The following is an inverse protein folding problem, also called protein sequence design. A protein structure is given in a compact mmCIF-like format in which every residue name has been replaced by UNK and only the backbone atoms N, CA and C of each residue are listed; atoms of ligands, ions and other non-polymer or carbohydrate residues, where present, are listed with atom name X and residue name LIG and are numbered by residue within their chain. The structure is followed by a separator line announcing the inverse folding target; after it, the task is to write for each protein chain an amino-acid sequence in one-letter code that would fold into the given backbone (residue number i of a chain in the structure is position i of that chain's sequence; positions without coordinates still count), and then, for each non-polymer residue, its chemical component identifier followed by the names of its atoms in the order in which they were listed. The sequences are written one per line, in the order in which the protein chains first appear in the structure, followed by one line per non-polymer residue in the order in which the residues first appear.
data_IF_831961625361
#
_entry.id   IF_831961625361
#
_cell.length_a   1.000
_cell.length_b   1.000
_cell.length_c   1.000
_cell.angle_alpha   90.00
_cell.angle_beta   90.00
_cell.angle_gamma   90.00
#
_symmetry.space_group_name_H-M   'P 1'
#
loop_
_entity.id
_entity.type
_entity.pdbx_description
1 polymer ?
#
# COMPACT_ATOMS: atom_id res chain seq x y z
N UNK A 1 39.83 3.57 8.89
CA UNK A 1 40.62 4.42 8.76
C UNK A 1 40.70 5.78 9.38
N UNK A 2 39.66 6.58 9.97
CA UNK A 2 39.25 7.43 10.29
C UNK A 2 40.29 7.79 12.15
N UNK A 3 41.16 8.43 12.49
CA UNK A 3 41.81 8.28 13.54
C UNK A 3 40.85 9.74 14.51
N UNK A 4 40.35 9.31 15.52
CA UNK A 4 39.67 10.56 16.22
C UNK A 4 40.56 10.93 17.30
N UNK A 5 40.41 12.14 17.51
CA UNK A 5 41.28 13.25 18.32
C UNK A 5 42.15 12.55 19.60
N UNK A 6 40.83 11.45 20.38
CA UNK A 6 41.36 10.83 21.50
C UNK A 6 42.45 9.67 21.24
N UNK A 7 42.75 9.28 19.87
CA UNK A 7 43.51 8.34 18.95
C UNK A 7 45.12 8.46 18.44
N UNK A 8 45.07 9.84 18.67
CA UNK A 8 46.24 10.89 18.40
C UNK A 8 47.71 10.26 19.32
N UNK A 9 48.49 9.91 18.62
CA UNK A 9 49.85 9.74 19.66
C UNK A 9 49.86 11.13 20.24
N UNK A 10 50.22 10.24 22.20
CA UNK A 10 50.30 11.65 22.83
C UNK A 10 51.42 12.73 22.65
N UNK A 11 52.53 12.64 21.69
CA UNK A 11 52.95 13.61 21.06
C UNK A 11 52.14 14.72 20.35
N UNK A 12 51.04 14.60 19.75
CA UNK A 12 50.41 15.06 19.24
C UNK A 12 49.55 15.92 19.42
N UNK A 13 49.25 15.35 21.29
CA UNK A 13 47.91 16.20 21.81
C UNK A 13 47.71 17.36 21.96
N UNK A 14 49.41 17.83 22.56
CA UNK A 14 49.67 19.15 23.11
C UNK A 14 49.53 19.95 21.97
N UNK A 15 50.21 20.00 20.94
CA UNK A 15 50.01 20.35 19.32
C UNK A 15 48.86 20.88 18.67
N UNK A 16 47.72 19.74 19.02
CA UNK A 16 46.21 19.89 18.66
C UNK A 16 45.41 21.01 19.64
N UNK A 17 46.12 20.80 20.83
CA UNK A 17 45.25 21.61 21.66
C UNK A 17 45.78 22.85 21.95
N UNK A 18 47.03 23.28 21.11
CA UNK A 18 47.37 25.00 21.26
C UNK A 18 47.08 25.11 19.92
N UNK A 19 46.62 24.39 18.70
CA UNK A 19 45.58 24.44 17.76
C UNK A 19 44.58 25.13 17.37
N UNK A 20 43.92 24.18 18.03
CA UNK A 20 42.55 24.27 18.43
C UNK A 20 42.27 26.09 19.62
N UNK A 21 42.99 25.92 20.20
CA UNK A 21 42.84 27.20 20.92
C UNK A 21 43.48 28.82 19.95
N UNK A 22 44.58 28.21 18.76
CA UNK A 22 44.68 29.83 18.00
C UNK A 22 43.35 30.14 17.10
N UNK A 23 42.55 28.57 16.96
CA UNK A 23 41.45 28.72 16.23
C UNK A 23 40.42 29.65 16.99
N UNK A 24 40.12 29.33 18.08
CA UNK A 24 39.21 30.17 19.42
C UNK A 24 39.55 31.63 19.26
N UNK A 25 40.92 31.92 19.01
CA UNK A 25 41.66 33.25 19.13
C UNK A 25 41.50 34.01 17.75
N UNK A 26 41.05 33.30 16.55
CA UNK A 26 40.82 33.59 15.32
C UNK A 26 42.15 33.57 14.96
N UNK A 27 43.35 33.18 15.21
CA UNK A 27 44.84 33.31 14.83
C UNK A 27 45.00 31.76 14.00
N UNK A 28 44.60 32.18 12.48
CA UNK A 28 44.41 31.30 11.46
C UNK A 28 45.44 30.78 10.73
N UNK A 29 46.46 31.85 10.91
CA UNK A 29 47.92 30.97 10.20
C UNK A 29 48.80 30.83 11.45
N UNK A 30 49.13 30.70 12.71
CA UNK A 30 49.36 30.01 13.30
C UNK A 30 49.07 28.63 13.87
N UNK A 31 47.05 28.72 13.92
CA UNK A 31 46.41 27.43 13.85
C UNK A 31 46.76 26.43 12.53
N UNK A 32 47.04 27.37 11.00
CA UNK A 32 47.96 26.12 10.19
C UNK A 32 49.02 25.76 10.58
N UNK A 33 50.10 26.59 10.87
CA UNK A 33 51.67 26.11 11.14
C UNK A 33 51.39 24.79 12.38
N UNK A 34 50.39 24.66 13.10
CA UNK A 34 50.28 23.83 14.38
C UNK A 34 49.46 22.81 13.96
N UNK A 35 48.67 22.69 13.08
CA UNK A 35 47.62 21.42 12.70
C UNK A 35 48.32 20.94 11.21
N UNK A 36 48.71 21.84 10.61
CA UNK A 36 49.22 20.66 9.35
C UNK A 36 50.25 19.91 9.62
N UNK A 37 51.23 20.22 9.97
CA UNK A 37 52.22 18.68 10.88
C UNK A 37 51.68 17.49 11.22
N UNK A 38 50.60 17.84 11.73
CA UNK A 38 49.72 16.64 12.39
C UNK A 38 48.67 15.80 11.38
N UNK A 39 48.00 16.43 10.21
CA UNK A 39 47.61 15.51 9.22
C UNK A 39 48.37 15.44 8.75
N UNK A 40 49.52 16.14 8.60
CA UNK A 40 50.91 15.24 7.06
C UNK A 40 51.00 14.15 7.82
N UNK A 41 51.38 13.75 9.24
CA UNK A 41 51.63 12.18 9.81
C UNK A 41 50.66 11.83 10.49
N UNK A 42 49.29 12.06 10.72
CA UNK A 42 48.33 11.16 10.81
C UNK A 42 46.99 11.44 9.97
N UNK A 43 47.19 10.66 8.37
CA UNK A 43 46.49 10.17 7.31
C UNK A 43 45.72 10.22 7.42
N UNK A 44 44.76 9.25 8.86
CA UNK A 44 43.25 9.71 8.95
C UNK A 44 42.68 10.52 9.66
N UNK A 45 43.80 11.66 9.96
CA UNK A 45 43.10 12.59 11.05
C UNK A 45 42.25 13.49 10.52
N UNK A 46 40.88 13.35 10.40
CA UNK A 46 40.33 14.11 9.33
C UNK A 46 39.44 14.97 9.66
N UNK A 47 39.11 15.25 10.84
CA UNK A 47 38.83 16.19 12.04
C UNK A 47 39.81 17.09 11.73
N UNK A 48 41.26 17.23 11.91
CA UNK A 48 41.91 17.81 11.85
C UNK A 48 42.42 18.60 10.34
N UNK A 49 41.70 17.66 8.89
CA UNK A 49 41.33 18.22 8.15
C UNK A 49 40.59 19.22 8.21
N UNK A 50 39.69 18.67 8.29
CA UNK A 50 38.46 19.69 8.23
C UNK A 50 38.56 21.02 8.68
N UNK A 51 39.40 20.94 10.47
CA UNK A 51 39.82 22.40 10.46
C UNK A 51 41.01 23.15 10.06
N UNK A 52 41.94 22.33 9.72
CA UNK A 52 43.10 23.34 8.80
C UNK A 52 42.35 23.73 7.92
N UNK A 53 41.82 23.09 7.06
CA UNK A 53 41.00 23.34 5.56
C UNK A 53 40.20 24.83 6.20
N UNK A 54 39.50 24.72 7.26
CA UNK A 54 38.84 26.10 7.47
C UNK A 54 39.71 27.21 7.60
N UNK A 55 40.77 26.89 8.30
CA UNK A 55 42.01 27.98 9.05
C UNK A 55 42.52 28.54 7.66
N UNK A 56 43.27 27.24 6.76
CA UNK A 56 43.65 28.18 5.15
C UNK A 56 42.70 28.60 4.18
N UNK A 57 41.12 28.55 4.63
CA UNK A 57 40.52 29.39 4.05
C UNK A 57 40.22 30.58 4.70
N UNK A 58 40.50 31.12 5.63
CA UNK A 58 40.34 32.07 6.55
C UNK A 58 41.62 33.07 5.85
N UNK A 59 42.91 32.14 6.05
CA UNK A 59 44.19 32.65 5.67
C UNK A 59 44.15 33.17 4.22
N UNK A 60 43.50 32.42 3.19
CA UNK A 60 43.03 32.57 1.73
C UNK A 60 42.69 33.80 2.07
N UNK A 61 41.19 33.89 1.86
CA UNK A 61 39.92 34.89 2.18
C UNK A 61 40.52 36.69 2.70
N UNK A 62 41.38 36.25 3.35
CA UNK A 62 42.03 37.75 4.11
C UNK A 62 43.36 38.79 2.86
N UNK A 63 43.76 37.71 2.23
CA UNK A 63 44.23 38.49 1.21
C UNK A 63 43.68 38.71 0.20
N UNK A 64 43.79 39.72 -0.56
CA UNK A 64 43.07 39.78 -1.92
C UNK A 64 43.38 39.11 -3.13
N UNK A 65 42.57 38.50 -4.00
CA UNK A 65 43.02 38.65 -5.60
C UNK A 65 42.99 36.84 -5.83
N UNK A 66 42.55 36.77 -6.78
CA UNK A 66 42.38 35.88 -7.92
C UNK A 66 43.84 35.33 -8.23
N UNK A 67 44.62 33.96 -8.29
CA UNK A 67 45.62 33.88 -8.86
C UNK A 67 45.21 32.51 -10.07
N UNK A 68 45.15 33.04 -10.99
CA UNK A 68 45.06 32.30 -12.18
C UNK A 68 46.53 31.59 -12.83
N UNK A 69 46.48 30.66 -11.66
CA UNK A 69 47.81 30.20 -11.78
C UNK A 69 47.75 28.64 -11.83
N UNK A 70 47.91 27.92 -13.16
CA UNK A 70 47.76 26.54 -13.80
C UNK A 70 49.22 26.49 -13.06
N UNK A 71 49.34 24.74 -12.58
CA UNK A 71 50.78 24.20 -12.12
C UNK A 71 50.51 22.97 -12.31
N UNK A 72 50.04 22.29 -13.07
CA UNK A 72 50.16 20.84 -13.28
C UNK A 72 51.64 20.08 -12.63
N UNK A 73 51.64 19.55 -11.86
CA UNK A 73 52.58 18.96 -11.61
C UNK A 73 52.70 17.44 -12.62
N UNK A 74 53.30 17.58 -13.26
CA UNK A 74 53.49 16.53 -13.96
C UNK A 74 55.02 15.84 -13.26
N UNK A 75 55.03 14.47 -12.12
CA UNK A 75 55.73 14.22 -11.79
C UNK A 75 55.66 12.94 -12.17
N UNK A 76 56.05 12.10 -12.79
CA UNK A 76 56.42 11.12 -13.79
C UNK A 76 56.87 9.75 -12.34
N UNK A 77 56.40 9.18 -11.36
CA UNK A 77 56.55 7.93 -10.42
C UNK A 77 55.61 7.95 -9.58
N UNK A 78 55.38 6.65 -9.49
CA UNK A 78 54.43 6.08 -8.68
C UNK A 78 54.79 6.50 -7.33
N UNK A 79 54.38 7.80 -7.06
CA UNK A 79 54.93 8.36 -5.84
C UNK A 79 53.39 7.74 -5.05
N UNK A 80 53.70 7.17 -3.76
CA UNK A 80 52.90 6.69 -2.41
C UNK A 80 51.80 7.21 -2.19
N UNK A 81 50.40 6.73 -2.47
CA UNK A 81 49.22 7.71 -2.28
C UNK A 81 48.89 8.70 -1.29
N UNK A 82 49.36 8.61 0.08
CA UNK A 82 49.64 8.99 1.31
C UNK A 82 50.67 10.44 1.25
N UNK A 83 51.87 9.63 -0.08
CA UNK A 83 52.50 11.56 0.37
C UNK A 83 52.15 12.01 -0.74
N UNK A 84 51.54 11.75 -1.83
CA UNK A 84 51.09 12.94 -2.62
C UNK A 84 49.98 13.42 -1.86
N UNK A 85 49.04 13.03 -1.02
CA UNK A 85 48.12 13.59 -0.17
C UNK A 85 48.75 15.14 0.67
N UNK A 86 50.09 14.45 1.18
CA UNK A 86 50.87 15.38 2.09
C UNK A 86 51.60 16.31 1.38
N UNK A 87 52.03 16.00 0.15
CA UNK A 87 52.60 17.17 -0.54
C UNK A 87 51.49 18.38 -0.97
N UNK A 88 50.11 17.55 -1.35
CA UNK A 88 48.83 18.59 -1.17
C UNK A 88 48.06 19.19 -0.49
N UNK A 89 48.66 18.93 0.92
CA UNK A 89 48.42 19.83 2.00
C UNK A 89 49.73 20.82 2.32
N UNK A 90 50.76 20.20 1.60
CA UNK A 90 51.65 21.23 2.26
C UNK A 90 51.89 21.92 1.00
N UNK A 91 52.29 22.09 -0.23
CA UNK A 91 51.93 23.09 -1.26
C UNK A 91 51.03 23.68 -1.66
N UNK A 92 49.66 22.87 -2.17
CA UNK A 92 48.44 23.54 -2.34
C UNK A 92 47.87 24.81 -1.63
N UNK A 93 47.14 23.28 -1.01
CA UNK A 93 45.89 23.83 0.43
C UNK A 93 46.03 24.93 0.81
N UNK A 94 47.27 25.10 1.46
CA UNK A 94 47.67 26.57 2.09
C UNK A 94 47.70 27.72 1.68
N UNK A 95 47.55 27.74 0.09
CA UNK A 95 47.66 29.01 -0.86
C UNK A 95 46.81 28.67 -1.33
N UNK A 96 45.71 27.89 -2.21
CA UNK A 96 44.34 27.66 -2.53
C UNK A 96 43.66 26.65 -2.11
N UNK A 97 43.08 26.77 -1.10
CA UNK A 97 42.89 25.77 -0.13
C UNK A 97 41.05 25.21 -1.22
N UNK A 98 40.72 25.81 -1.79
CA UNK A 98 39.57 25.50 -2.67
C UNK A 98 39.73 25.47 -4.24
N UNK A 99 40.95 25.57 -4.40
CA UNK A 99 41.37 24.66 -5.71
C UNK A 99 40.47 23.62 -6.20
N UNK A 100 40.07 23.57 -7.86
CA UNK A 100 39.05 22.40 -7.83
C UNK A 100 40.04 21.45 -8.53
N UNK A 101 40.72 21.65 -9.06
CA UNK A 101 42.19 20.69 -9.29
C UNK A 101 42.27 19.84 -8.73
N UNK A 102 43.01 20.92 -7.32
CA UNK A 102 43.90 19.76 -6.40
C UNK A 102 42.79 18.69 -5.61
N UNK A 103 41.43 19.75 -5.04
CA UNK A 103 40.65 18.61 -4.41
C UNK A 103 40.17 17.62 -5.29
N UNK A 104 39.77 17.31 -6.64
CA UNK A 104 39.82 16.57 -7.13
C UNK A 104 40.81 15.24 -7.71
N UNK A 105 42.11 15.66 -7.08
CA UNK A 105 43.08 15.13 -7.14
C UNK A 105 43.13 14.06 -6.05
N UNK A 106 42.78 14.86 -4.28
CA UNK A 106 42.42 14.60 -3.37
C UNK A 106 41.36 13.51 -3.53
N UNK A 107 40.04 13.84 -4.10
CA UNK A 107 39.26 12.96 -4.09
C UNK A 107 39.61 11.34 -5.27
N UNK A 108 40.71 11.64 -6.28
CA UNK A 108 41.07 10.33 -6.93
C UNK A 108 41.77 9.85 -5.44
N UNK A 109 43.18 10.07 -5.17
CA UNK A 109 43.43 9.63 -4.34
C UNK A 109 43.05 8.97 -3.25
N UNK A 110 42.43 9.71 -2.50
CA UNK A 110 41.42 9.03 -1.37
C UNK A 110 40.29 7.72 -1.89
N UNK A 111 39.89 7.65 -3.14
CA UNK A 111 39.35 6.26 -3.88
C UNK A 111 40.09 5.35 -3.77
N UNK A 112 41.39 5.73 -4.34
CA UNK A 112 42.35 4.69 -4.37
C UNK A 112 42.91 4.16 -3.24
N UNK A 113 42.48 4.39 -2.33
CA UNK A 113 43.01 4.16 -0.73
C UNK A 113 41.64 3.60 -0.13
N UNK A 114 40.76 3.50 -1.21
CA UNK A 114 39.33 3.18 -0.23
C UNK A 114 39.08 4.23 1.13
N UNK A 115 39.54 5.36 1.24
CA UNK A 115 39.17 6.17 2.10
C UNK A 115 37.86 7.25 2.05
N UNK A 116 36.88 6.74 1.81
CA UNK A 116 35.43 7.23 1.56
C UNK A 116 34.99 8.47 1.83
N UNK A 117 35.37 8.67 3.43
CA UNK A 117 35.34 10.05 3.70
C UNK A 117 35.97 11.16 3.70
N UNK A 118 37.72 11.03 3.09
CA UNK A 118 38.48 11.87 2.68
C UNK A 118 38.01 12.15 0.95
N UNK A 119 37.41 11.65 0.31
CA UNK A 119 36.80 11.55 -1.05
C UNK A 119 35.69 12.80 -0.96
N UNK A 120 34.82 12.73 0.33
CA UNK A 120 33.39 13.31 0.60
C UNK A 120 34.14 14.75 1.06
N UNK A 121 35.15 14.69 1.91
CA UNK A 121 35.56 16.10 2.40
C UNK A 121 36.22 16.57 1.00
N UNK A 122 36.92 16.73 0.03
CA UNK A 122 37.64 16.78 -0.89
C UNK A 122 36.62 17.84 -1.81
N UNK A 123 35.52 17.04 -1.75
CA UNK A 123 34.01 17.12 -3.13
C UNK A 123 33.27 18.55 -2.37
N UNK A 124 33.24 18.38 -1.09
CA UNK A 124 32.61 19.15 -0.32
C UNK A 124 33.58 20.54 -0.12
N UNK A 125 34.71 20.59 0.08
CA UNK A 125 35.66 21.50 0.08
C UNK A 125 35.51 22.62 -1.17
N UNK A 126 35.40 21.26 -2.44
CA UNK A 126 35.07 22.21 -3.75
C UNK A 126 33.93 22.97 -3.30
N UNK A 127 32.96 22.47 -3.22
CA UNK A 127 31.47 22.75 -3.18
C UNK A 127 31.42 24.16 -2.15
N UNK A 128 32.53 24.73 -0.72
CA UNK A 128 32.78 25.62 -0.13
C UNK A 128 33.13 26.71 -1.40
N UNK A 129 34.18 26.51 -1.75
CA UNK A 129 34.80 27.63 -3.09
C UNK A 129 34.27 27.60 -4.15
N UNK A 130 33.35 26.78 -4.60
CA UNK A 130 32.44 26.96 -5.69
C UNK A 130 30.88 26.37 -5.47
N UNK A 131 30.25 26.95 -4.69
CA UNK A 131 28.59 26.87 -4.25
C UNK A 131 27.73 27.13 -5.46
N UNK A 132 27.95 27.50 -6.43
CA UNK A 132 26.92 27.25 -7.85
C UNK A 132 27.57 26.37 -8.96
N UNK A 133 28.49 25.19 -8.99
CA UNK A 133 28.81 24.57 -9.49
C UNK A 133 28.27 23.61 -9.04
N UNK A 134 26.90 23.11 -9.97
CA UNK A 134 26.31 22.27 -9.96
C UNK A 134 27.01 20.71 -9.90
N UNK A 135 27.47 21.03 -11.17
CA UNK A 135 28.21 19.61 -11.93
C UNK A 135 29.05 18.68 -10.87
N UNK A 136 29.85 19.34 -9.74
CA UNK A 136 31.02 19.08 -8.76
C UNK A 136 29.57 18.73 -7.78
N UNK A 137 28.44 19.50 -7.37
CA UNK A 137 27.83 19.08 -6.72
C UNK A 137 26.73 17.86 -6.83
N UNK A 138 26.88 17.45 -7.93
CA UNK A 138 26.12 15.55 -8.74
C UNK A 138 27.14 15.08 -8.35
N UNK A 139 28.48 14.87 -8.60
CA UNK A 139 29.49 14.00 -8.21
C UNK A 139 29.63 13.73 -6.61
N UNK A 140 28.98 14.65 -6.02
CA UNK A 140 29.19 14.58 -4.42
C UNK A 140 27.87 14.08 -3.59
N UNK A 141 27.04 14.50 -4.47
CA UNK A 141 25.63 13.29 -4.60
C UNK A 141 25.43 12.31 -4.47
N UNK A 142 26.08 11.76 -5.66
CA UNK A 142 26.25 10.43 -6.21
C UNK A 142 27.52 10.12 -5.40
N UNK A 143 28.71 10.51 -4.87
CA UNK A 143 29.47 9.86 -3.78
C UNK A 143 28.61 9.22 -2.53
N UNK A 144 28.03 10.12 -2.21
CA UNK A 144 27.02 10.11 -0.75
C UNK A 144 25.48 8.94 -1.11
N UNK A 145 25.94 8.35 -2.24
CA UNK A 145 24.58 7.54 -2.42
C UNK A 145 25.26 6.51 -2.60
N UNK A 146 26.30 6.70 -2.98
CA UNK A 146 27.23 5.15 -3.36
C UNK A 146 27.87 4.28 -2.09
N UNK A 147 28.37 5.78 -1.52
CA UNK A 147 28.50 4.67 0.27
C UNK A 147 27.70 5.04 1.27
N UNK A 148 26.47 4.84 0.61
CA UNK A 148 25.13 4.83 2.03
C UNK A 148 25.36 6.10 2.89
N UNK A 149 25.56 7.50 2.47
CA UNK A 149 25.08 8.39 3.14
C UNK A 149 23.51 9.18 2.64
N UNK A 150 22.96 8.63 2.55
CA UNK A 150 21.31 9.29 1.61
C UNK A 150 20.95 10.57 2.15
N UNK A 151 21.32 10.48 3.31
CA UNK A 151 20.91 12.45 3.79
C UNK A 151 21.36 13.31 3.36
N UNK A 152 22.88 12.89 3.64
CA UNK A 152 23.90 14.32 2.64
C UNK A 152 23.56 14.06 1.60
N UNK A 153 23.29 13.52 0.86
CA UNK A 153 22.97 13.36 -0.68
C UNK A 153 21.56 14.07 -1.10
N UNK A 154 20.51 13.94 -0.52
CA UNK A 154 19.56 14.82 -0.13
C UNK A 154 19.96 16.40 -0.19
N UNK A 155 20.89 16.83 0.78
CA UNK A 155 20.97 17.58 1.47
C UNK A 155 21.35 18.79 0.09
N UNK A 156 22.21 17.48 -0.97
CA UNK A 156 23.25 18.45 -1.69
C UNK A 156 22.52 18.14 -3.00
N UNK A 157 21.13 17.65 -3.58
CA UNK A 157 20.30 17.56 -4.28
C UNK A 157 19.61 18.77 -3.92
N UNK A 158 19.02 18.95 -2.79
CA UNK A 158 18.25 20.27 -2.78
C UNK A 158 18.71 21.39 -2.70
N UNK A 159 20.25 21.77 -2.36
CA UNK A 159 20.92 22.26 -2.97
C UNK A 159 21.27 22.65 -4.68
N UNK A 160 21.31 22.04 -4.97
CA UNK A 160 21.25 21.82 -6.52
C UNK A 160 20.16 22.27 -7.04
N UNK A 161 18.76 21.87 -7.01
CA UNK A 161 17.82 22.06 -6.86
C UNK A 161 17.18 23.73 -6.79
N UNK A 162 17.56 24.24 -6.01
CA UNK A 162 17.62 25.34 -5.76
C UNK A 162 18.48 26.52 -6.22
N UNK A 163 19.61 25.66 -6.70
CA UNK A 163 20.26 26.76 -8.01
C UNK A 163 20.17 26.86 -9.43
N UNK A 164 19.31 25.74 -9.86
CA UNK A 164 18.55 25.07 -10.89
C UNK A 164 17.24 24.39 -10.73
N UNK A 165 16.50 24.99 -10.20
CA UNK A 165 14.81 24.04 -10.83
C UNK A 165 14.51 23.44 -11.23
N UNK A 166 15.04 23.25 -12.75
CA UNK A 166 14.93 22.62 -13.84
C UNK A 166 15.79 21.18 -14.31
N UNK A 167 17.02 21.38 -13.10
CA UNK A 167 17.21 20.01 -13.02
C UNK A 167 16.92 18.46 -12.93
N UNK A 168 16.17 17.71 -13.50
CA UNK A 168 15.60 16.84 -13.33
C UNK A 168 16.71 15.39 -12.76
N UNK A 169 17.73 16.03 -12.45
CA UNK A 169 18.66 14.98 -11.87
C UNK A 169 18.73 15.23 -10.37
N UNK A 170 18.96 16.18 -10.08
CA UNK A 170 18.91 16.68 -8.83
C UNK A 170 17.08 16.49 -7.88
N UNK A 171 16.33 16.68 -8.86
CA UNK A 171 14.73 16.86 -8.37
C UNK A 171 14.38 15.24 -7.88
N UNK A 172 14.60 14.45 -8.94
CA UNK A 172 14.81 12.62 -8.88
C UNK A 172 15.84 12.43 -7.81
N UNK A 173 16.77 12.82 -7.70
CA UNK A 173 18.00 12.37 -6.97
C UNK A 173 17.38 12.88 -5.38
N UNK A 174 16.67 13.88 -5.38
CA UNK A 174 16.37 14.28 -4.01
C UNK A 174 15.12 13.27 -3.28
N UNK A 175 14.21 13.11 -4.34
CA UNK A 175 13.30 11.97 -3.51
C UNK A 175 13.82 10.93 -3.51
N UNK A 176 14.68 10.12 -4.35
CA UNK A 176 15.32 9.07 -3.92
C UNK A 176 16.11 9.19 -2.74
N UNK A 177 16.93 10.17 -2.66
CA UNK A 177 17.34 9.75 -1.51
C UNK A 177 16.92 9.96 -0.12
N UNK A 178 16.44 10.82 -0.20
CA UNK A 178 15.06 11.01 0.88
C UNK A 178 14.19 9.67 1.25
N UNK A 179 13.67 9.16 0.32
CA UNK A 179 13.13 7.91 0.71
C UNK A 179 14.13 6.48 0.66
N UNK A 180 15.40 6.65 0.15
CA UNK A 180 16.34 5.27 1.34
C UNK A 180 16.68 6.31 2.28
N UNK A 181 16.75 7.51 2.79
CA UNK A 181 17.17 8.01 4.19
C UNK A 181 15.81 7.35 5.19
N UNK A 182 14.89 7.67 4.74
CA UNK A 182 13.54 7.00 5.31
C UNK A 182 13.42 5.61 5.55
N UNK A 183 13.93 4.46 4.77
CA UNK A 183 14.04 3.43 4.96
C UNK A 183 15.32 3.19 6.15
N UNK A 184 16.46 3.62 5.66
CA UNK A 184 17.71 3.50 6.87
C UNK A 184 17.53 4.10 8.20
N UNK A 185 16.28 5.29 8.25
CA UNK A 185 16.28 5.31 9.40
C UNK A 185 14.99 4.47 9.99
N UNK A 186 14.28 3.78 9.67
CA UNK A 186 12.91 2.72 9.96
C UNK A 186 14.06 1.50 10.18
N UNK A 187 15.34 1.28 9.29
CA UNK A 187 16.07 0.12 9.37
C UNK A 187 17.21 0.34 10.84
N UNK A 188 17.51 0.82 11.10
CA UNK A 188 18.41 0.81 12.24
C UNK A 188 18.34 2.11 13.41
N UNK A 189 17.33 2.36 13.87
CA UNK A 189 17.23 3.01 15.48
C UNK A 189 16.51 2.69 16.06
N UNK A 190 16.14 1.21 16.56
CA UNK A 190 15.85 0.91 17.60
C UNK A 190 16.35 -0.32 18.83
N UNK A 191 16.15 -0.40 19.92
CA UNK A 191 16.92 -1.50 20.96
C UNK A 191 16.86 -2.97 20.03
N UNK A 192 17.64 -3.08 20.69
CA UNK A 192 17.56 -4.88 19.89
C UNK A 192 16.48 -5.88 20.96
N UNK A 193 15.86 -5.26 21.50
CA UNK A 193 14.60 -5.75 22.18
C UNK A 193 13.16 -5.35 20.75
N UNK A 194 13.64 -3.90 20.30
CA UNK A 194 12.66 -3.72 19.09
C UNK A 194 13.10 -4.23 18.21
N UNK A 195 14.26 -4.44 17.98
CA UNK A 195 14.62 -4.86 16.43
C UNK A 195 14.04 -6.62 16.69
N UNK A 196 14.05 -7.36 17.36
CA UNK A 196 14.08 -8.36 17.84
C UNK A 196 12.07 -8.50 17.52
N UNK A 197 11.46 -7.44 18.21
CA UNK A 197 9.88 -7.40 18.40
C UNK A 197 9.55 -6.93 16.99
N UNK A 198 10.23 -6.23 15.86
CA UNK A 198 9.51 -5.76 14.72
C UNK A 198 10.23 -6.72 14.04
N UNK A 199 11.37 -8.09 13.82
CA UNK A 199 11.58 -9.05 13.05
C UNK A 199 10.19 -9.90 13.23
N UNK A 200 9.89 -10.30 14.93
CA UNK A 200 8.71 -11.14 15.53
C UNK A 200 7.10 -10.56 14.54
N UNK A 201 6.88 -9.25 14.84
CA UNK A 201 6.22 -8.37 14.19
C UNK A 201 6.07 -8.87 12.61
N UNK A 202 7.30 -8.38 11.99
CA UNK A 202 7.26 -9.01 10.23
C UNK A 202 7.18 -10.41 10.28
N UNK A 203 7.67 -11.23 11.22
CA UNK A 203 7.59 -12.82 10.92
C UNK A 203 5.95 -12.65 11.05
N UNK A 204 5.14 -12.47 12.21
CA UNK A 204 3.86 -12.75 12.22
C UNK A 204 3.23 -12.14 11.07
N UNK A 205 3.16 -10.89 10.86
CA UNK A 205 2.80 -10.21 9.20
C UNK A 205 2.61 -11.05 8.15
N UNK A 206 3.99 -11.60 8.06
CA UNK A 206 4.27 -12.49 6.69
C UNK A 206 3.63 -13.61 6.58
N UNK A 207 3.37 -14.18 8.07
CA UNK A 207 2.97 -15.32 8.58
C UNK A 207 1.05 -15.37 8.67
N UNK A 208 0.87 -13.51 8.46
CA UNK A 208 -0.58 -13.29 8.65
C UNK A 208 -1.63 -13.18 7.31
N UNK A 209 -0.26 -12.70 6.35
CA UNK A 209 -0.42 -12.69 5.09
C UNK A 209 -0.32 -14.28 3.88
N UNK A 210 0.43 -14.72 4.54
CA UNK A 210 0.70 -16.26 3.84
C UNK A 210 -0.77 -16.67 3.74
N UNK A 211 -1.04 -17.33 2.08
CA UNK A 211 -1.98 -18.06 1.65
C UNK A 211 -1.69 -19.43 1.91
N UNK A 212 -2.91 -20.64 1.98
CA UNK A 212 -2.90 -21.71 2.54
C UNK A 212 -2.37 -22.25 3.80
N UNK A 213 -2.47 -21.51 4.74
CA UNK A 213 -2.46 -21.83 5.99
C UNK A 213 -2.52 -23.33 6.56
N UNK A 214 -2.49 -24.34 6.94
CA UNK A 214 -3.25 -25.21 8.02
C UNK A 214 -3.78 -25.03 9.08
N UNK A 215 -5.35 -25.59 9.00
CA UNK A 215 -6.07 -24.87 10.67
C UNK A 215 -5.22 -24.73 11.71
N UNK A 216 -3.90 -25.79 12.08
CA UNK A 216 -3.54 -25.72 13.54
C UNK A 216 -2.38 -24.69 13.09
N UNK A 217 -1.70 -24.07 12.17
CA UNK A 217 -0.66 -22.75 11.48
C UNK A 217 -1.99 -22.01 12.13
N UNK A 218 -3.36 -21.30 11.71
CA UNK A 218 -4.26 -20.50 11.57
C UNK A 218 -4.20 -20.49 13.42
N UNK A 219 -4.89 -21.91 14.04
CA UNK A 219 -4.71 -21.77 15.49
C UNK A 219 -3.78 -21.39 16.23
N UNK A 220 -2.52 -21.68 16.10
CA UNK A 220 -1.48 -20.87 16.65
C UNK A 220 -0.90 -19.61 16.15
N UNK A 221 -1.08 -19.06 15.31
CA UNK A 221 -1.35 -17.58 15.17
C UNK A 221 -2.15 -17.12 15.73
N UNK A 222 -3.81 -17.61 15.77
CA UNK A 222 -4.89 -16.81 16.35
C UNK A 222 -3.71 -17.39 18.39
N UNK A 223 -3.73 -17.88 18.90
CA UNK A 223 -3.14 -18.11 20.00
C UNK A 223 -1.99 -16.60 20.35
N UNK A 224 -1.14 -16.58 19.04
CA UNK A 224 -0.50 -15.66 19.78
C UNK A 224 -1.02 -14.35 19.61
N UNK A 225 -1.85 -13.76 18.53
CA UNK A 225 -2.18 -12.36 19.01
C UNK A 225 -3.30 -12.21 19.88
N UNK A 226 -4.08 -13.53 20.61
CA UNK A 226 -4.91 -13.48 21.63
C UNK A 226 -3.87 -13.21 22.58
N UNK A 227 -2.66 -13.51 22.70
CA UNK A 227 -1.72 -13.31 23.70
C UNK A 227 -1.71 -11.52 23.81
N UNK A 228 -1.39 -11.20 22.48
CA UNK A 228 -0.91 -9.58 22.12
C UNK A 228 -2.05 -8.97 22.69
N UNK A 229 -3.44 -9.08 22.53
CA UNK A 229 -4.34 -8.63 22.61
C UNK A 229 -4.87 -8.80 24.06
N UNK A 230 -4.43 -9.50 24.94
CA UNK A 230 -4.97 -9.62 26.35
C UNK A 230 -3.73 -8.57 27.01
N UNK A 231 -2.75 -7.94 26.00
CA UNK A 231 -1.95 -6.92 27.14
C UNK A 231 -1.96 -6.31 26.04
N UNK A 232 -2.58 -5.40 25.25
CA UNK A 232 -3.18 -4.28 24.47
C UNK A 232 -4.76 -4.67 24.12
N UNK A 233 -5.71 -4.34 24.05
CA UNK A 233 -6.99 -4.48 23.89
C UNK A 233 -7.16 -3.55 22.80
N UNK A 234 -6.64 -2.04 23.28
CA UNK A 234 -7.09 -1.33 22.18
C UNK A 234 -6.30 -1.40 20.95
N UNK A 235 -5.11 -1.88 20.80
CA UNK A 235 -4.70 -2.54 19.17
C UNK A 235 -5.46 -3.18 18.21
N UNK A 236 -5.53 -1.73 17.48
CA UNK A 236 -6.82 -2.24 16.22
C UNK A 236 -5.96 -3.42 15.05
N UNK A 237 -4.83 -3.29 15.27
CA UNK A 237 -4.35 -4.08 14.29
C UNK A 237 -3.74 -5.90 14.55
N UNK A 238 -4.31 -6.07 16.06
CA UNK A 238 -4.28 -6.94 16.64
C UNK A 238 -5.77 -7.40 16.86
N UNK A 239 -6.43 -6.90 17.06
CA UNK A 239 -8.05 -7.15 16.84
C UNK A 239 -8.54 -7.41 15.54
N UNK A 240 -8.13 -6.90 14.37
CA UNK A 240 -7.97 -6.98 12.92
C UNK A 240 -7.67 -8.43 12.36
N UNK A 241 -6.29 -8.66 13.01
CA UNK A 241 -5.84 -10.02 12.99
C UNK A 241 -6.23 -11.21 13.43
N UNK A 242 -7.05 -10.94 14.47
CA UNK A 242 -7.69 -11.89 15.60
C UNK A 242 -9.20 -12.10 14.72
N UNK A 243 -10.07 -11.02 14.31
CA UNK A 243 -11.06 -11.26 13.43
C UNK A 243 -10.77 -12.30 11.94
N UNK A 244 -9.82 -11.81 11.32
CA UNK A 244 -9.49 -12.31 9.77
C UNK A 244 -9.05 -13.88 10.08
N UNK A 245 -8.72 -14.32 11.71
CA UNK A 245 -7.71 -16.03 11.77
C UNK A 245 -9.39 -16.38 12.19
N UNK A 246 -10.45 -15.98 13.31
CA UNK A 246 -11.73 -16.64 13.03
C UNK A 246 -11.98 -16.82 12.04
N UNK A 247 -11.97 -15.54 10.67
CA UNK A 247 -13.19 -15.64 9.43
C UNK A 247 -12.20 -16.90 9.07
N UNK A 248 -11.26 -16.86 8.82
CA UNK A 248 -10.40 -18.18 8.20
C UNK A 248 -10.37 -19.46 8.80
N UNK A 249 -10.61 -19.53 10.45
CA UNK A 249 -11.20 -20.64 10.62
C UNK A 249 -12.48 -21.53 10.60
N UNK A 250 -13.69 -20.34 10.03
CA UNK A 250 -15.13 -20.55 9.87
C UNK A 250 -15.82 -20.09 11.14
N UNK A 251 -15.05 -19.71 12.37
CA UNK A 251 -15.63 -19.37 13.60
C UNK A 251 -16.20 -17.99 13.34
N UNK A 252 -17.71 -17.99 12.69
CA UNK A 252 -18.23 -16.30 12.10
C UNK A 252 -18.83 -15.80 13.48
N UNK A 253 -18.78 -15.77 14.71
CA UNK A 253 -19.54 -15.57 15.66
C UNK A 253 -18.25 -15.08 16.49
N UNK A 254 -17.12 -15.79 16.75
CA UNK A 254 -15.69 -14.94 16.92
C UNK A 254 -15.14 -13.65 16.30
N UNK A 255 -15.33 -13.92 14.43
CA UNK A 255 -14.62 -13.33 13.58
C UNK A 255 -15.68 -11.74 13.51
N UNK A 256 -17.04 -11.90 13.64
CA UNK A 256 -17.98 -11.14 13.40
C UNK A 256 -17.78 -10.16 15.00
N UNK A 257 -17.92 -10.91 16.19
CA UNK A 257 -17.56 -10.39 17.15
C UNK A 257 -16.15 -8.75 17.16
N UNK A 258 -15.12 -9.32 17.06
CA UNK A 258 -14.03 -8.78 16.63
C UNK A 258 -13.69 -7.85 16.10
N UNK A 259 -14.25 -8.28 14.79
CA UNK A 259 -14.58 -6.89 13.36
C UNK A 259 -15.22 -5.62 13.86
N UNK A 260 -16.92 -5.92 14.64
CA UNK A 260 -17.50 -5.21 15.60
C UNK A 260 -16.60 -4.30 16.74
N UNK A 261 -15.78 -5.18 17.16
CA UNK A 261 -15.39 -4.30 18.16
C UNK A 261 -13.98 -3.27 17.38
N UNK A 262 -13.15 -3.76 16.20
CA UNK A 262 -12.65 -3.46 15.59
C UNK A 262 -13.31 -2.00 15.04
N UNK A 263 -14.50 -1.88 15.05
CA UNK A 263 -15.47 -0.78 14.21
C UNK A 263 -15.38 0.04 15.16
N UNK A 264 -15.69 -0.47 16.78
CA UNK A 264 -15.62 0.53 17.54
C UNK A 264 -14.30 1.31 17.84
N UNK A 265 -12.99 0.90 17.71
CA UNK A 265 -11.83 1.37 17.55
C UNK A 265 -11.53 2.26 16.85
N UNK A 266 -12.39 2.15 15.46
CA UNK A 266 -12.50 2.80 14.16
C UNK A 266 -13.16 2.60 13.14
N UNK A 267 -14.12 3.54 13.46
CA UNK A 267 -15.78 3.89 12.64
C UNK A 267 -15.64 4.51 11.66
N UNK A 268 -14.37 4.99 11.11
CA UNK A 268 -14.69 5.00 9.79
C UNK A 268 -14.13 4.18 8.90
N UNK A 269 -13.06 3.14 9.14
CA UNK A 269 -13.37 2.61 8.11
C UNK A 269 -13.90 1.44 7.02
N UNK A 270 -13.95 2.22 6.32
CA UNK A 270 -15.32 1.53 5.37
C UNK A 270 -14.48 0.26 4.85
N UNK A 271 -13.59 -0.45 4.64
CA UNK A 271 -12.93 -1.66 4.49
C UNK A 271 -13.28 -2.25 5.76
N UNK A 272 -12.88 -2.24 6.78
CA UNK A 272 -13.70 -2.85 8.11
C UNK A 272 -15.54 -2.74 8.44
N UNK A 273 -15.87 -1.94 7.65
CA UNK A 273 -17.52 -1.81 7.92
C UNK A 273 -18.06 -2.99 6.87
N UNK A 274 -17.40 -2.98 5.65
CA UNK A 274 -17.79 -3.76 4.30
C UNK A 274 -17.48 -5.31 5.20
N UNK A 275 -16.59 -5.30 5.89
CA UNK A 275 -16.35 -6.53 6.09
C UNK A 275 -17.29 -7.37 7.32
N UNK A 276 -17.28 -6.24 8.13
CA UNK A 276 -18.24 -6.65 9.40
C UNK A 276 -19.92 -7.16 8.70
N UNK A 277 -20.30 -6.26 7.94
CA UNK A 277 -21.45 -6.31 7.43
C UNK A 277 -21.36 -7.95 6.39
N UNK A 278 -20.30 -8.30 6.01
CA UNK A 278 -19.96 -9.16 5.16
C UNK A 278 -20.16 -10.08 6.48
N UNK A 279 -19.20 -10.41 7.57
CA UNK A 279 -19.73 -11.40 8.29
C UNK A 279 -21.09 -12.01 9.18
N UNK A 280 -21.69 -10.41 8.90
CA UNK A 280 -22.94 -10.42 9.76
C UNK A 280 -23.88 -10.88 8.75
N UNK A 281 -24.03 -11.14 7.65
CA UNK A 281 -25.17 -11.78 6.40
C UNK A 281 -24.36 -13.31 6.25
N UNK A 282 -23.35 -13.55 6.54
CA UNK A 282 -22.77 -15.18 6.85
C UNK A 282 -22.97 -15.79 7.87
N UNK A 283 -22.77 -15.03 9.23
CA UNK A 283 -23.65 -15.13 10.31
C UNK A 283 -25.22 -15.60 10.10
N UNK A 284 -25.56 -14.92 10.05
CA UNK A 284 -26.83 -14.27 9.76
C UNK A 284 -27.85 -16.08 8.77
N UNK A 285 -27.01 -15.86 7.35
CA UNK A 285 -27.01 -17.44 6.73
C UNK A 285 -27.07 -18.78 7.32
N UNK A 286 -25.64 -18.74 7.76
CA UNK A 286 -25.37 -20.05 8.50
C UNK A 286 -26.64 -20.74 9.63
N UNK A 287 -27.28 -19.29 10.28
CA UNK A 287 -28.46 -19.69 11.42
C UNK A 287 -29.68 -19.75 10.76
N UNK A 288 -30.11 -19.04 9.56
CA UNK A 288 -31.22 -19.56 8.36
C UNK A 288 -31.20 -20.93 8.34
N UNK A 289 -29.95 -21.26 6.89
CA UNK A 289 -29.58 -22.83 7.39
C UNK A 289 -30.16 -23.58 8.26
N UNK A 290 -29.18 -23.47 9.45
CA UNK A 290 -29.49 -24.44 10.60
C UNK A 290 -30.33 -24.48 10.89
N UNK A 291 -31.59 -23.43 11.17
CA UNK A 291 -32.93 -23.32 11.82
C UNK A 291 -33.58 -24.28 10.61
N UNK A 292 -33.54 -24.30 9.45
CA UNK A 292 -34.24 -24.65 7.96
C UNK A 292 -33.77 -26.71 7.99
N UNK A 293 -32.82 -26.57 8.44
CA UNK A 293 -32.02 -28.30 8.35
C UNK A 293 -32.92 -28.69 9.67
N UNK A 294 -32.52 -28.30 11.00
CA UNK A 294 -33.41 -28.66 11.76
C UNK A 294 -34.88 -28.81 11.79
N UNK A 295 -35.40 -28.42 11.01
CA UNK A 295 -37.16 -28.08 10.65
C UNK A 295 -37.51 -29.31 9.62
N UNK A 296 -36.45 -29.63 9.07
CA UNK A 296 -36.29 -30.04 7.83
C UNK A 296 -36.68 -31.90 8.28
N UNK A 297 -35.52 -31.69 9.19
CA UNK A 297 -35.02 -32.95 9.90
C UNK A 297 -36.14 -33.29 11.16
N UNK A 298 -36.78 -32.75 11.74
CA UNK A 298 -37.86 -32.52 12.88
C UNK A 298 -38.96 -31.42 12.62
N UNK A 299 -39.44 -31.81 11.43
CA UNK A 299 -41.13 -31.29 11.16
C UNK A 299 -42.25 -31.22 11.86
N UNK A 300 -42.28 -32.56 12.96
CA UNK A 300 -43.44 -32.47 13.98
C UNK A 300 -43.29 -32.46 15.34
N UNK A 301 -41.86 -32.01 15.73
CA UNK A 301 -41.26 -31.52 16.57
C UNK A 301 -42.17 -30.65 17.47
N UNK A 302 -42.30 -30.65 19.12
CA UNK A 302 -42.88 -29.89 19.82
C UNK A 302 -42.60 -28.29 19.92
N UNK A 303 -41.46 -28.11 19.58
CA UNK A 303 -40.91 -26.71 19.16
C UNK A 303 -40.80 -26.50 17.97
N UNK A 304 -41.37 -27.24 16.96
CA UNK A 304 -41.09 -26.98 15.35
C UNK A 304 -42.11 -25.50 14.82
N UNK A 305 -42.95 -25.25 15.60
CA UNK A 305 -43.88 -24.03 15.09
C UNK A 305 -43.20 -22.83 15.88
N UNK A 306 -42.40 -22.95 16.95
CA UNK A 306 -41.78 -21.80 17.26
C UNK A 306 -40.52 -21.65 16.57
N UNK A 307 -40.09 -22.87 15.88
CA UNK A 307 -38.69 -22.61 14.93
C UNK A 307 -39.22 -21.83 13.68
N UNK A 308 -40.63 -22.06 13.25
CA UNK A 308 -40.91 -21.80 11.94
C UNK A 308 -41.05 -20.02 12.53
N UNK A 309 -41.50 -19.86 13.43
CA UNK A 309 -41.97 -18.16 13.86
C UNK A 309 -40.74 -17.45 13.97
N UNK A 310 -39.48 -18.61 14.79
CA UNK A 310 -38.45 -17.77 14.29
C UNK A 310 -37.74 -17.46 13.13
N UNK A 311 -38.13 -18.64 12.23
CA UNK A 311 -37.26 -18.93 10.71
C UNK A 311 -37.81 -17.26 10.35
N UNK A 312 -39.05 -17.52 10.38
CA UNK A 312 -39.82 -16.07 9.85
C UNK A 312 -39.21 -14.39 10.34
N UNK A 313 -39.35 -14.65 11.33
CA UNK A 313 -39.17 -13.34 11.94
C UNK A 313 -37.10 -13.09 11.53
N UNK A 314 -36.28 -13.78 11.64
CA UNK A 314 -34.97 -13.82 11.43
C UNK A 314 -34.72 -13.47 10.01
N UNK A 315 -36.10 -14.49 8.70
CA UNK A 315 -35.57 -13.73 7.60
C UNK A 315 -36.60 -12.19 6.96
N UNK A 316 -37.45 -12.04 8.24
CA UNK A 316 -38.27 -10.51 8.25
C UNK A 316 -37.04 -9.54 8.23
N UNK A 317 -35.98 -9.81 9.88
CA UNK A 317 -35.76 -8.99 9.76
C UNK A 317 -33.98 -8.99 8.90
N UNK A 318 -33.54 -10.05 8.44
CA UNK A 318 -32.62 -9.54 7.63
C UNK A 318 -32.84 -8.99 5.95
N UNK A 319 -34.27 -9.25 5.47
CA UNK A 319 -34.42 -8.64 4.51
C UNK A 319 -35.02 -7.00 4.81
N UNK A 320 -35.38 -6.59 5.94
CA UNK A 320 -35.72 -5.64 6.52
C UNK A 320 -34.12 -4.34 6.27
N UNK A 321 -32.94 -5.02 6.76
CA UNK A 321 -31.40 -4.65 6.72
C UNK A 321 -31.35 -4.15 5.27
N UNK A 322 -31.11 -5.18 4.63
CA UNK A 322 -30.77 -5.59 2.73
C UNK A 322 -32.05 -4.13 2.06
N UNK A 323 -33.02 -4.22 2.62
CA UNK A 323 -34.09 -3.20 2.01
C UNK A 323 -33.58 -1.47 2.55
N UNK A 324 -33.11 -1.37 3.66
CA UNK A 324 -32.49 0.10 4.22
C UNK A 324 -31.62 0.07 3.65
N UNK A 325 -30.32 -0.84 3.63
CA UNK A 325 -29.15 -0.10 2.91
C UNK A 325 -29.11 -0.02 1.63
N UNK A 326 -30.30 -0.79 0.59
CA UNK A 326 -30.67 -0.64 0.03
C UNK A 326 -31.15 0.62 -0.59
N UNK A 327 -31.85 1.42 -0.23
CA UNK A 327 -32.76 2.11 -0.01
C UNK A 327 -31.71 3.71 0.59
N UNK A 328 -30.72 3.59 1.64
CA UNK A 328 -30.04 4.24 1.52
C UNK A 328 -28.64 4.68 0.49
N UNK A 329 -28.23 3.59 -0.14
CA UNK A 329 -27.58 3.62 -1.80
C UNK A 329 -28.30 4.76 -3.04
N UNK A 330 -29.39 4.14 -2.87
CA UNK A 330 -30.54 5.14 -3.73
C UNK A 330 -30.81 6.33 -3.50
N UNK A 331 -30.36 6.34 -1.90
CA UNK A 331 -31.16 7.82 -1.44
C UNK A 331 -29.65 8.77 -2.25
N UNK A 332 -28.53 8.18 -1.56
CA UNK A 332 -27.39 8.74 -2.21
C UNK A 332 -26.96 9.26 -3.50
N UNK A 333 -27.53 8.53 -4.26
CA UNK A 333 -27.31 8.32 -5.49
C UNK A 333 -28.71 7.85 -6.64
N UNK A 334 -29.45 8.90 -6.19
CA UNK A 334 -30.72 8.77 -6.63
C UNK A 334 -31.20 8.46 -8.54
N UNK A 335 -29.96 8.60 -9.48
CA UNK A 335 -29.99 8.76 -10.52
C UNK A 335 -29.07 7.61 -11.05
N UNK A 336 -28.78 6.84 -10.25
CA UNK A 336 -28.07 5.24 -10.60
C UNK A 336 -28.91 4.32 -10.75
N UNK A 337 -29.05 3.49 -12.23
CA UNK A 337 -30.14 2.68 -12.32
C UNK A 337 -29.35 1.09 -11.71
N UNK A 338 -28.37 1.34 -11.39
CA UNK A 338 -28.12 -0.03 -11.02
C UNK A 338 -28.01 -0.34 -9.35
N UNK A 339 -28.02 1.28 -8.67
CA UNK A 339 -28.36 0.61 -7.19
C UNK A 339 -30.01 0.97 -7.38
N UNK A 340 -31.14 1.26 -8.44
CA UNK A 340 -32.39 0.88 -8.02
C UNK A 340 -33.03 -0.68 -8.35
N UNK A 341 -32.26 -1.22 -9.62
CA UNK A 341 -31.53 -2.97 -9.63
C UNK A 341 -31.53 -3.26 -8.53
N UNK A 342 -30.50 -3.31 -7.46
CA UNK A 342 -30.55 -4.03 -6.34
C UNK A 342 -31.28 -3.45 -5.53
N UNK A 343 -31.95 -2.31 -5.10
CA UNK A 343 -33.34 -2.25 -4.48
C UNK A 343 -34.39 -2.89 -4.74
N UNK A 344 -35.11 -3.11 -6.05
CA UNK A 344 -35.95 -3.54 -6.68
C UNK A 344 -35.63 -5.11 -6.38
N UNK A 345 -34.66 -5.97 -6.54
CA UNK A 345 -33.95 -7.24 -5.89
C UNK A 345 -34.34 -7.19 -4.95
N UNK A 346 -33.66 -6.20 -3.55
CA UNK A 346 -33.74 -6.76 -2.58
C UNK A 346 -35.60 -6.69 -1.86
N UNK A 347 -36.43 -5.83 -2.45
CA UNK A 347 -37.63 -5.70 -2.14
C UNK A 347 -38.31 -6.81 -2.84
N UNK A 348 -38.03 -8.00 -3.71
CA UNK A 348 -38.48 -8.84 -4.44
C UNK A 348 -38.19 -10.32 -3.30
N UNK A 349 -37.00 -10.21 -2.97
CA UNK A 349 -36.66 -11.03 -2.07
C UNK A 349 -37.11 -10.81 -0.92
N UNK A 350 -37.69 -9.94 -0.35
CA UNK A 350 -38.30 -9.76 1.10
C UNK A 350 -39.97 -10.06 0.73
N UNK A 351 -40.08 -10.55 -0.28
CA UNK A 351 -41.79 -10.83 -1.08
C UNK A 351 -42.41 -9.14 -1.23
N UNK A 352 -42.21 -8.13 -1.11
CA UNK A 352 -42.56 -6.81 -1.45
C UNK A 352 -42.44 -6.22 -2.80
N UNK A 353 -43.23 -7.27 -3.54
CA UNK A 353 -43.65 -7.31 -4.93
C UNK A 353 -44.20 -5.79 -5.29
N UNK A 354 -44.48 -5.26 -4.50
CA UNK A 354 -45.59 -3.83 -5.00
C UNK A 354 -44.66 -2.64 -5.24
N UNK A 355 -43.18 -2.51 -3.96
CA UNK A 355 -42.50 -1.84 -3.70
C UNK A 355 -41.34 -2.01 -4.81
N UNK A 356 -40.92 -3.37 -5.25
CA UNK A 356 -40.19 -3.89 -6.05
C UNK A 356 -40.69 -3.41 -7.79
N UNK A 357 -42.00 -3.12 -7.84
CA UNK A 357 -41.82 -2.93 -9.59
C UNK A 357 -41.27 -1.71 -9.91
N UNK A 358 -41.75 -0.31 -9.15
CA UNK A 358 -41.33 1.11 -9.33
C UNK A 358 -40.09 1.19 -9.77
N UNK A 359 -38.90 0.08 -8.42
CA UNK A 359 -37.55 0.42 -8.40
C UNK A 359 -37.15 -0.15 -9.85
N UNK A 360 -37.42 -1.46 -9.85
CA UNK A 360 -36.85 -2.12 -11.79
C UNK A 360 -37.45 -1.59 -12.83
N UNK A 361 -38.47 -0.85 -12.66
CA UNK A 361 -39.27 0.41 -14.16
C UNK A 361 -38.31 1.26 -14.12
N UNK A 362 -37.58 1.69 -12.83
CA UNK A 362 -36.44 2.64 -13.13
C UNK A 362 -35.05 1.77 -13.91
N UNK A 363 -34.94 1.02 -13.04
CA UNK A 363 -33.37 0.00 -13.92
C UNK A 363 -33.69 -0.30 -15.09
N UNK A 364 -34.73 -0.26 -15.58
CA UNK A 364 -34.68 -1.46 -16.73
C UNK A 364 -34.61 0.50 -18.56
N UNK A 365 -34.17 1.66 -17.28
CA UNK A 365 -33.39 2.70 -18.05
C UNK A 365 -31.90 2.36 -18.37
N UNK A 366 -31.04 1.63 -18.00
CA UNK A 366 -29.81 1.06 -18.20
C UNK A 366 -29.59 0.14 -19.34
N UNK A 367 -29.06 0.31 -20.40
CA UNK A 367 -28.99 -0.56 -21.12
C UNK A 367 -28.52 -2.22 -20.79
N UNK A 368 -27.09 -1.93 -19.73
CA UNK A 368 -26.33 -3.09 -19.24
C UNK A 368 -27.10 -3.92 -18.42
N UNK A 369 -28.05 -3.67 -17.58
CA UNK A 369 -28.61 -4.23 -16.61
C UNK A 369 -30.28 -4.16 -16.96
N UNK A 370 -31.45 -3.99 -18.28
CA UNK A 370 -32.12 -3.73 -18.73
C UNK A 370 -33.19 -4.85 -18.87
N UNK A 371 -32.14 -6.05 -19.21
CA UNK A 371 -32.93 -7.35 -19.25
C UNK A 371 -32.90 -8.15 -18.15
N UNK A 372 -32.24 -8.07 -17.56
CA UNK A 372 -32.25 -8.43 -16.23
C UNK A 372 -32.95 -7.65 -14.73
N UNK A 373 -33.61 -6.22 -15.92
CA UNK A 373 -34.63 -5.81 -14.45
C UNK A 373 -35.95 -6.05 -15.30
N UNK A 374 -36.32 -6.54 -16.92
CA UNK A 374 -37.19 -7.10 -17.36
C UNK A 374 -37.58 -8.66 -16.64
N UNK A 375 -36.66 -9.05 -16.77
CA UNK A 375 -36.82 -10.55 -15.78
C UNK A 375 -37.45 -10.37 -14.81
N UNK A 376 -36.54 -9.64 -14.00
CA UNK A 376 -37.30 -9.63 -12.43
C UNK A 376 -38.70 -8.78 -12.23
N UNK A 377 -38.87 -7.79 -13.19
CA UNK A 377 -40.27 -7.11 -13.55
C UNK A 377 -41.60 -8.52 -13.59
N UNK A 378 -41.27 -9.21 -14.69
CA UNK A 378 -41.95 -10.20 -14.92
C UNK A 378 -42.10 -11.72 -13.93
N UNK A 379 -41.15 -11.49 -12.76
CA UNK A 379 -40.96 -12.33 -11.74
C UNK A 379 -42.03 -11.39 -10.90
N UNK A 380 -42.25 -9.94 -10.59
CA UNK A 380 -42.91 -9.79 -9.78
C UNK A 380 -44.36 -9.93 -9.86
N UNK A 381 -44.44 -9.71 -11.55
CA UNK A 381 -45.64 -9.68 -11.93
C UNK A 381 -46.62 -11.05 -11.93
N UNK A 382 -45.75 -11.75 -11.75
CA UNK A 382 -45.72 -13.67 -11.65
C UNK A 382 -46.49 -14.04 -10.38
N UNK A 383 -45.24 -13.52 -9.16
CA UNK A 383 -45.66 -13.44 -7.53
C UNK A 383 -47.37 -12.48 -7.12
N UNK A 384 -47.63 -11.61 -8.12
CA UNK A 384 -48.68 -11.31 -8.04
C UNK A 384 -49.69 -11.47 -9.00
N UNK A 385 -49.52 -12.45 -9.45
CA UNK A 385 -50.37 -13.11 -10.51
C UNK A 385 -51.20 -12.31 -11.83
N UNK A 386 -50.53 -11.43 -11.97
CA UNK A 386 -50.53 -10.49 -13.33
C UNK A 386 -50.05 -11.20 -14.38
N UNK A 387 -50.43 -12.63 -14.34
CA UNK A 387 -49.51 -13.53 -15.49
C UNK A 387 -49.79 -12.60 -17.17
N UNK A 388 -50.43 -12.04 -17.45
CA UNK A 388 -50.63 -10.89 -18.51
C UNK A 388 -49.48 -9.67 -18.85
N UNK A 389 -48.85 -9.03 -17.64
CA UNK A 389 -48.19 -8.88 -17.52
C UNK A 389 -46.80 -9.14 -17.39
N UNK A 390 -46.82 -10.30 -16.90
CA UNK A 390 -45.17 -11.08 -16.98
C UNK A 390 -45.05 -11.82 -17.77
N UNK A 391 -46.16 -12.16 -18.99
CA UNK A 391 -45.71 -12.60 -19.99
C UNK A 391 -45.24 -11.76 -20.83
N UNK A 392 -46.11 -10.77 -21.02
CA UNK A 392 -45.60 -9.33 -21.92
C UNK A 392 -44.04 -8.95 -21.22
N UNK A 393 -44.30 -8.77 -20.21
CA UNK A 393 -42.31 -8.54 -19.63
C UNK A 393 -41.03 -9.97 -19.99
N UNK A 394 -41.27 -10.98 -19.81
CA UNK A 394 -40.37 -11.47 -20.49
C UNK A 394 -40.42 -12.08 -22.04
N UNK A 395 -41.27 -11.72 -22.69
CA UNK A 395 -41.27 -11.50 -24.07
C UNK A 395 -40.87 -10.79 -24.29
N UNK A 396 -40.58 -8.99 -23.80
CA UNK A 396 -39.97 -7.80 -24.25
C UNK A 396 -38.67 -8.12 -23.95
N UNK A 397 -38.16 -8.92 -22.76
CA UNK A 397 -36.92 -9.55 -22.49
C UNK A 397 -36.30 -10.18 -23.64
N UNK A 398 -36.77 -10.93 -24.07
CA UNK A 398 -36.58 -12.04 -25.30
C UNK A 398 -36.57 -11.72 -26.45
N UNK A 399 -36.71 -10.38 -26.93
CA UNK A 399 -36.46 -9.99 -28.23
C UNK A 399 -35.40 -9.06 -28.21
N UNK A 400 -34.92 -8.33 -26.74
CA UNK A 400 -33.71 -7.65 -26.72
C UNK A 400 -32.36 -8.51 -26.48
N UNK A 401 -32.67 -9.88 -26.05
CA UNK A 401 -31.77 -11.08 -25.74
C UNK A 401 -31.24 -11.97 -27.42
N UNK A 402 -30.73 -11.66 -28.37
CA UNK A 402 -29.95 -12.25 -29.20
C UNK A 402 -29.11 -13.46 -29.39
N UNK A 403 -28.45 -13.54 -27.74
CA UNK A 403 -27.42 -14.43 -27.53
C UNK A 403 -28.43 -16.04 -27.01
N UNK A 404 -28.11 -17.01 -27.01
CA UNK A 404 -28.75 -18.08 -26.36
C UNK A 404 -27.78 -18.82 -25.55
N UNK A 405 -27.80 -17.41 -23.95
CA UNK A 405 -26.76 -17.48 -22.77
C UNK A 405 -27.38 -17.97 -21.49
N UNK A 406 -27.08 -17.80 -20.61
CA UNK A 406 -27.70 -18.30 -18.94
C UNK A 406 -29.07 -17.63 -18.96
N UNK A 407 -28.89 -15.95 -19.51
CA UNK A 407 -30.21 -15.33 -19.00
C UNK A 407 -31.66 -15.08 -20.24
N UNK A 408 -31.25 -15.41 -21.51
CA UNK A 408 -32.14 -16.13 -22.60
C UNK A 408 -32.61 -17.10 -22.43
N UNK A 409 -32.02 -18.34 -21.43
CA UNK A 409 -32.95 -19.71 -21.33
C UNK A 409 -33.57 -19.56 -20.54
N UNK A 410 -33.38 -18.43 -18.99
CA UNK A 410 -34.15 -18.41 -18.39
C UNK A 410 -35.33 -17.41 -18.34
N UNK A 411 -35.52 -16.48 -19.28
CA UNK A 411 -36.52 -15.54 -19.59
C UNK A 411 -37.29 -16.67 -20.24
N UNK A 412 -37.39 -17.41 -20.90
CA UNK A 412 -37.80 -18.39 -22.25
C UNK A 412 -37.89 -19.44 -20.87
N UNK A 413 -37.63 -19.86 -20.31
CA UNK A 413 -37.98 -20.40 -18.92
C UNK A 413 -39.07 -19.84 -18.43
N UNK A 414 -39.12 -18.93 -17.98
CA UNK A 414 -39.79 -18.17 -17.39
C UNK A 414 -41.42 -17.81 -17.71
N UNK A 415 -41.32 -17.68 -19.11
CA UNK A 415 -42.16 -17.23 -20.05
C UNK A 415 -43.25 -18.12 -20.24
N UNK A 416 -42.37 -19.67 -20.62
CA UNK A 416 -43.11 -20.74 -20.80
C UNK A 416 -43.92 -21.08 -19.69
N UNK A 417 -43.53 -21.03 -18.67
CA UNK A 417 -44.05 -21.24 -17.15
C UNK A 417 -45.15 -20.41 -16.81
N UNK A 418 -45.26 -19.16 -17.41
CA UNK A 418 -46.26 -18.48 -17.33
C UNK A 418 -47.31 -18.25 -18.07
N UNK A 419 -46.96 -18.87 -19.46
CA UNK A 419 -47.97 -19.45 -20.65
C UNK A 419 -48.66 -20.52 -20.15
N UNK A 420 -48.06 -21.59 -19.20
CA UNK A 420 -48.98 -22.64 -18.91
C UNK A 420 -49.73 -21.87 -18.01
N UNK A 421 -49.53 -20.98 -17.25
CA UNK A 421 -50.72 -20.81 -15.81
C UNK A 421 -51.61 -19.96 -16.55
N UNK A 422 -51.03 -19.87 -17.66
CA UNK A 422 -52.30 -18.79 -18.72
C UNK A 422 -53.10 -20.21 -19.44
N UNK A 423 -52.59 -21.16 -19.53
CA UNK A 423 -53.37 -22.22 -20.64
C UNK A 423 -52.84 -21.56 -21.73
N UNK A 424 -52.27 -21.21 -21.98
CA UNK A 424 -51.60 -20.76 -23.61
C UNK A 424 -50.32 -21.42 -23.65
N UNK A 425 -50.67 -23.15 -23.90
CA UNK A 425 -49.73 -24.36 -24.38
C UNK A 425 -49.35 -24.15 -25.66
N UNK A 426 -49.24 -23.45 -26.51
CA UNK A 426 -48.86 -23.18 -27.61
C UNK A 426 -47.71 -22.33 -27.35
N UNK A 427 -47.61 -21.28 -26.88
CA UNK A 427 -46.70 -20.09 -26.19
C UNK A 427 -45.48 -20.74 -25.38
N UNK A 428 -45.94 -21.85 -24.26
CA UNK A 428 -45.34 -22.54 -23.64
C UNK A 428 -44.38 -23.40 -24.30
N UNK A 429 -45.13 -24.38 -25.16
CA UNK A 429 -44.39 -25.34 -26.27
C UNK A 429 -43.11 -24.71 -27.02
N UNK A 430 -43.71 -23.25 -27.30
CA UNK A 430 -42.72 -22.56 -28.27
C UNK A 430 -41.54 -21.85 -27.60
N UNK A 431 -41.77 -21.11 -26.65
CA UNK A 431 -40.16 -20.99 -25.98
C UNK A 431 -39.79 -22.21 -25.25
N UNK A 432 -40.25 -22.76 -25.03
CA UNK A 432 -39.83 -23.93 -24.79
C UNK A 432 -38.40 -24.65 -25.73
N UNK A 433 -38.64 -25.27 -26.56
CA UNK A 433 -38.42 -25.57 -27.86
C UNK A 433 -37.24 -25.02 -28.31
N UNK A 434 -37.14 -23.18 -27.81
CA UNK A 434 -36.07 -22.84 -28.50
C UNK A 434 -34.95 -22.81 -27.40
N UNK A 435 -35.34 -22.90 -26.01
CA UNK A 435 -33.83 -23.97 -25.11
C UNK A 435 -33.48 -24.92 -25.33
N UNK A 436 -34.44 -26.15 -25.61
CA UNK A 436 -34.38 -27.86 -26.01
C UNK A 436 -33.41 -27.59 -27.06
N UNK A 437 -33.49 -26.49 -28.41
CA UNK A 437 -32.58 -27.20 -29.51
C UNK A 437 -31.17 -26.32 -28.88
N UNK A 438 -31.06 -25.49 -27.97
CA UNK A 438 -29.63 -24.88 -27.77
C UNK A 438 -29.26 -25.77 -26.51
N UNK A 439 -30.18 -26.33 -25.67
CA UNK A 439 -29.52 -26.83 -24.22
C UNK A 439 -30.48 -27.84 -24.24
N UNK A 440 -30.08 -29.35 -24.68
CA UNK A 440 -31.08 -30.19 -23.83
C UNK A 440 -31.24 -30.44 -22.55
N UNK A 441 -30.08 -30.34 -21.96
CA UNK A 441 -30.50 -30.61 -20.14
C UNK A 441 -30.83 -29.53 -19.23
N UNK A 442 -31.50 -28.04 -19.77
CA UNK A 442 -31.67 -26.97 -18.91
C UNK A 442 -33.11 -27.61 -18.41
N UNK A 443 -33.48 -27.69 -16.91
CA UNK A 443 -34.22 -28.17 -16.13
C UNK A 443 -34.83 -29.01 -16.74
N UNK A 444 -36.07 -28.80 -16.73
CA UNK A 444 -37.07 -30.11 -16.97
C UNK A 444 -37.57 -29.73 -18.55
N UNK A 445 -37.18 -29.45 -19.33
CA UNK A 445 -37.21 -28.85 -20.77
C UNK A 445 -37.21 -29.95 -21.33
N UNK A 446 -36.32 -30.82 -21.43
CA UNK A 446 -36.48 -31.74 -22.40
C UNK A 446 -37.64 -32.57 -22.03
N UNK A 447 -37.99 -33.29 -21.08
CA UNK A 447 -39.18 -34.06 -20.51
C UNK A 447 -40.62 -33.70 -20.49
N UNK A 448 -40.90 -31.80 -20.81
CA UNK A 448 -42.02 -30.73 -20.85
C UNK A 448 -42.32 -30.88 -22.40
N UNK A 449 -40.96 -31.03 -23.12
CA UNK A 449 -41.19 -30.62 -24.34
C UNK A 449 -41.12 -31.82 -25.58
N UNK A 450 -40.74 -33.10 -24.69
CA UNK A 450 -41.02 -34.74 -25.45
C UNK A 450 -42.29 -35.11 -25.30
N UNK A 451 -43.28 -34.94 -23.93
CA UNK A 451 -44.87 -35.15 -23.09
C UNK A 451 -45.54 -34.18 -24.20
N UNK A 452 -45.28 -33.31 -25.17
CA UNK A 452 -45.99 -32.68 -25.73
C UNK A 452 -46.07 -33.74 -26.70
N UNK A 453 -45.41 -34.66 -27.37
CA UNK A 453 -45.71 -35.24 -28.92
C UNK A 453 -46.00 -36.72 -28.22
N UNK A 454 -46.35 -36.74 -27.01
CA UNK A 454 -46.96 -38.35 -26.52
C UNK A 454 -48.41 -37.92 -26.09
#
# INVERSE_FOLDING_TARGET
MIVTEAQLDPKYHNLWKKGMLAIEQKNWEYAVSLILPIVKEVPGFLDGRKVLRRAEGEVAGSGKKFSLGGGLFGGGGKKDPWEAIADLEERVFQKDPFSESANKQLYELALKLQFHELASFALETIRMGQPQNTKLMHQLATHYMTYDQPEKAAEVYGAIAKIDPRDMIATKGEKDAAARSSILRQGWGGDFKSAIKNADEQNELELLNRQGRTKEQTEELLARFSAKYNEDQGNINHVKAIAQLYEELGDLANALSFYEYALTLNPGDVSLQRRTELMRDKQQDAYITAIEEWLAANPDAPEAEEQRKNLAAVKQQRSASMISESKTRVERNPTDKGLRFDLGQAYFNAGMYTEAIPELQQAKGNPHIRTKAMLMLGRCFEKKNMNDLAKSSFAEANKELTIMDSTKKEVLYELAMVCDKMGDKAGSLEALKEIYNADYGYKDVAHRVESSYS
#
